data_IF_100095901068
#
_entry.id   IF_100095901068
#
_cell.length_a   1.000
_cell.length_b   1.000
_cell.length_c   1.000
_cell.angle_alpha   90.00
_cell.angle_beta   90.00
_cell.angle_gamma   90.00
#
_symmetry.space_group_name_H-M   'P 1'
#
loop_
_entity.id
_entity.type
_entity.pdbx_description
1 polymer ?
#
# COMPACT_ATOMS: atom_id res chain seq x y z
N UNK A 1 -16.24 -80.16 13.40
CA UNK A 1 -15.15 -79.21 12.89
C UNK A 1 -14.78 -79.23 11.32
N UNK A 2 -15.21 -78.04 10.93
CA UNK A 2 -14.73 -77.37 8.95
C UNK A 2 -14.01 -76.34 9.11
N UNK A 3 -12.52 -76.36 8.27
CA UNK A 3 -11.51 -75.71 8.19
C UNK A 3 -11.73 -75.33 6.98
N UNK A 4 -12.21 -74.03 6.70
CA UNK A 4 -12.02 -73.27 5.06
C UNK A 4 -10.89 -73.06 5.33
N UNK A 5 -10.03 -73.16 3.85
CA UNK A 5 -8.97 -73.11 3.31
C UNK A 5 -8.22 -71.68 2.78
N UNK A 6 -7.32 -71.55 2.75
CA UNK A 6 -6.36 -70.52 2.60
C UNK A 6 -6.49 -70.49 1.54
N UNK A 7 -6.65 -69.00 0.65
CA UNK A 7 -6.35 -67.72 -0.39
C UNK A 7 -6.38 -66.81 0.00
N UNK A 8 -5.92 -65.85 -0.84
CA UNK A 8 -4.44 -65.83 -1.20
C UNK A 8 -4.00 -64.32 -0.67
N UNK A 9 -2.43 -63.96 0.12
CA UNK A 9 -1.66 -62.48 0.05
C UNK A 9 -2.02 -62.64 -1.29
N UNK A 10 -2.16 -61.01 -1.46
CA UNK A 10 -1.82 -60.30 -3.00
C UNK A 10 -2.91 -59.21 -3.80
N UNK A 11 -3.93 -58.90 -3.17
CA UNK A 11 -4.89 -58.17 -3.89
C UNK A 11 -5.03 -57.06 -3.37
N UNK A 12 -3.82 -56.39 -3.40
CA UNK A 12 -3.67 -55.19 -3.29
C UNK A 12 -4.16 -54.53 -4.52
N UNK A 13 -5.60 -53.70 -4.74
CA UNK A 13 -5.93 -52.99 -5.43
C UNK A 13 -5.50 -51.67 -5.70
N UNK A 14 -4.14 -51.57 -6.70
CA UNK A 14 -3.39 -50.42 -6.96
C UNK A 14 -4.41 -48.98 -7.43
N UNK A 15 -5.54 -48.99 -7.84
CA UNK A 15 -6.62 -48.14 -8.46
C UNK A 15 -6.98 -47.58 -7.18
N UNK A 16 -6.98 -48.34 -6.35
CA UNK A 16 -7.58 -47.15 -5.35
C UNK A 16 -6.76 -46.67 -4.44
N UNK A 17 -5.65 -46.71 -3.98
CA UNK A 17 -4.30 -45.82 -3.81
C UNK A 17 -4.49 -44.17 -4.71
N UNK A 18 -4.49 -44.41 -5.51
CA UNK A 18 -4.30 -43.31 -6.81
C UNK A 18 -5.71 -41.91 -6.42
N UNK A 19 -6.57 -42.79 -5.41
CA UNK A 19 -7.79 -41.69 -5.27
C UNK A 19 -8.16 -41.23 -3.52
N UNK A 20 -6.63 -42.13 -3.17
CA UNK A 20 -6.51 -41.35 -1.62
C UNK A 20 -5.47 -40.33 -1.58
N UNK A 21 -4.54 -40.20 -2.70
CA UNK A 21 -3.07 -39.54 -2.72
C UNK A 21 -3.79 -38.20 -3.03
N UNK A 22 -5.12 -37.93 -3.47
CA UNK A 22 -5.47 -36.49 -3.50
C UNK A 22 -6.01 -35.57 -2.21
N UNK A 23 -4.31 -35.19 -2.04
CA UNK A 23 -5.38 -34.45 -0.73
C UNK A 23 -5.73 -32.94 -1.30
N UNK A 24 -7.00 -33.00 -1.33
CA UNK A 24 -7.81 -31.50 -1.59
C UNK A 24 -7.48 -30.56 -0.85
N UNK A 25 -6.30 -30.14 -1.27
CA UNK A 25 -5.55 -28.55 -0.59
C UNK A 25 -5.83 -28.20 -1.51
N UNK A 26 -7.16 -27.71 -2.35
CA UNK A 26 -7.21 -25.99 -2.32
C UNK A 26 -8.20 -25.38 -1.69
N UNK A 27 -7.34 -25.16 -0.66
CA UNK A 27 -7.63 -23.59 0.14
C UNK A 27 -6.83 -23.18 1.30
N UNK A 28 -5.59 -22.67 0.97
CA UNK A 28 -4.05 -22.63 1.54
C UNK A 28 -3.64 -21.60 1.02
N UNK A 29 -4.29 -20.11 1.23
CA UNK A 29 -4.06 -18.60 0.42
C UNK A 29 -2.53 -18.35 0.27
N UNK A 30 -1.63 -19.22 -0.53
CA UNK A 30 -0.54 -18.14 -0.93
C UNK A 30 -0.98 -17.30 -2.52
N UNK A 31 -1.37 -16.40 -2.54
CA UNK A 31 -2.21 -16.16 -3.83
C UNK A 31 -0.48 -15.14 -4.39
N UNK A 32 -0.18 -15.96 -5.49
CA UNK A 32 0.89 -15.16 -6.02
C UNK A 32 1.31 -13.66 -5.48
N UNK A 33 2.45 -13.91 -4.96
CA UNK A 33 3.07 -12.10 -4.41
C UNK A 33 2.77 -11.23 -5.14
N UNK A 34 1.62 -10.25 -4.84
CA UNK A 34 1.44 -9.27 -5.96
C UNK A 34 1.56 -8.49 -5.65
N UNK A 35 3.10 -7.33 -6.06
CA UNK A 35 3.72 -6.38 -6.39
C UNK A 35 2.75 -5.70 -5.53
N UNK A 36 3.64 -4.58 -4.62
CA UNK A 36 3.41 -3.98 -3.68
C UNK A 36 4.07 -2.95 -3.76
N UNK A 37 3.85 -1.66 -4.07
CA UNK A 37 4.32 -0.18 -3.84
C UNK A 37 3.95 0.31 -2.67
N UNK A 38 5.03 0.67 -1.70
CA UNK A 38 4.70 0.93 -0.17
C UNK A 38 5.49 2.55 -0.76
N UNK A 39 5.22 3.62 0.03
CA UNK A 39 6.21 4.45 0.40
C UNK A 39 7.40 4.29 1.61
N UNK A 40 8.48 4.48 1.01
CA UNK A 40 9.24 4.85 2.14
C UNK A 40 9.80 4.97 3.48
N UNK A 41 9.61 4.59 4.77
CA UNK A 41 9.49 5.27 5.75
C UNK A 41 10.54 6.28 6.31
N UNK A 42 11.39 6.47 5.30
CA UNK A 42 12.32 7.76 5.61
C UNK A 42 11.68 8.66 4.40
N UNK A 43 11.32 8.42 3.82
CA UNK A 43 10.24 9.51 2.55
C UNK A 43 9.33 9.99 3.59
N UNK A 44 8.41 9.73 4.25
CA UNK A 44 7.32 9.78 5.20
C UNK A 44 8.04 10.53 6.22
N UNK A 45 9.26 10.48 6.96
CA UNK A 45 9.88 11.21 8.04
C UNK A 45 10.42 12.30 7.22
N UNK A 46 10.80 12.68 6.01
CA UNK A 46 11.31 13.75 5.36
C UNK A 46 9.94 14.52 5.32
N UNK A 47 8.84 14.13 4.61
CA UNK A 47 7.79 15.11 4.35
C UNK A 47 7.18 15.29 6.11
N UNK A 48 7.15 14.79 6.57
CA UNK A 48 6.90 15.01 7.82
C UNK A 48 7.56 16.10 8.90
N UNK A 49 8.82 16.13 8.77
CA UNK A 49 9.61 17.04 9.23
C UNK A 49 9.63 18.26 8.39
N UNK A 50 9.32 18.64 7.44
CA UNK A 50 8.83 19.37 6.31
C UNK A 50 8.00 20.12 6.54
N UNK A 51 6.78 19.50 6.97
CA UNK A 51 5.93 20.51 7.42
C UNK A 51 5.56 20.69 8.26
N UNK A 52 5.88 20.62 10.01
CA UNK A 52 6.29 20.87 10.87
C UNK A 52 7.11 22.07 11.29
N UNK A 53 8.06 22.49 10.47
CA UNK A 53 8.67 23.70 10.84
C UNK A 53 8.25 24.86 9.77
N UNK A 54 7.21 24.47 8.96
CA UNK A 54 6.44 25.05 7.83
C UNK A 54 5.61 25.57 8.17
N UNK A 55 4.70 25.09 9.49
CA UNK A 55 3.33 24.89 9.52
C UNK A 55 3.29 26.41 10.42
N UNK A 56 4.14 26.67 11.89
CA UNK A 56 4.10 27.59 12.47
C UNK A 56 4.16 29.12 12.13
N UNK A 57 5.63 29.40 10.69
CA UNK A 57 6.00 30.25 10.24
C UNK A 57 4.78 30.82 9.55
N UNK A 58 4.05 29.59 8.60
CA UNK A 58 2.79 29.46 7.66
C UNK A 58 1.79 30.18 8.58
N UNK A 59 1.07 30.30 9.50
CA UNK A 59 0.17 30.09 10.51
C UNK A 59 0.22 32.03 10.30
N UNK A 60 1.70 31.91 11.18
CA UNK A 60 1.98 33.70 11.47
C UNK A 60 1.84 34.54 10.19
N UNK A 61 2.49 33.84 8.96
CA UNK A 61 2.70 34.45 7.45
C UNK A 61 0.95 35.08 7.11
N UNK A 62 -0.10 33.94 7.37
CA UNK A 62 -1.27 34.01 6.87
C UNK A 62 -1.54 34.98 7.96
N UNK A 63 -1.87 35.21 8.73
CA UNK A 63 -2.84 36.28 9.76
C UNK A 63 -1.74 37.62 9.58
N UNK A 64 -0.82 37.85 9.36
CA UNK A 64 -0.53 38.83 9.11
C UNK A 64 -0.81 39.42 7.60
N UNK A 65 -1.03 38.45 6.57
CA UNK A 65 -1.36 38.42 5.35
C UNK A 65 -2.84 39.33 5.15
N UNK A 66 -3.85 38.19 6.26
CA UNK A 66 -5.06 38.38 6.49
C UNK A 66 -5.45 39.92 7.23
N UNK A 67 -4.63 40.11 7.99
CA UNK A 67 -4.65 41.61 8.78
C UNK A 67 -4.58 42.67 7.20
N UNK A 68 -3.65 42.38 6.82
CA UNK A 68 -3.03 43.34 5.47
C UNK A 68 -4.30 43.37 4.54
N UNK A 69 -5.06 42.66 4.53
CA UNK A 69 -6.14 42.94 3.60
C UNK A 69 -7.39 42.90 4.07
N UNK A 70 -7.45 42.74 5.54
CA UNK A 70 -8.66 43.25 6.35
C UNK A 70 -8.81 45.06 6.21
N UNK A 71 -7.04 45.28 6.17
CA UNK A 71 -6.83 47.42 6.05
C UNK A 71 -6.53 47.55 4.78
N UNK A 72 -7.01 46.59 3.74
CA UNK A 72 -6.72 47.07 2.70
C UNK A 72 -5.78 47.61 1.93
N UNK A 73 -4.58 47.48 2.33
CA UNK A 73 -2.81 47.43 2.41
C UNK A 73 -2.27 46.49 1.58
N UNK A 74 -2.89 45.60 1.53
CA UNK A 74 -2.51 44.22 0.50
C UNK A 74 -2.64 44.80 -0.64
N UNK A 75 -1.83 44.90 -1.50
CA UNK A 75 -1.12 44.82 -2.96
C UNK A 75 -0.59 43.75 -3.78
N UNK A 76 -1.12 43.44 -4.89
CA UNK A 76 -0.80 41.96 -5.39
C UNK A 76 -0.39 42.32 -6.67
N UNK A 77 1.72 42.24 -6.62
CA UNK A 77 2.28 42.44 -7.64
C UNK A 77 1.93 41.61 -8.12
N UNK A 78 2.28 42.11 -9.85
CA UNK A 78 1.76 41.41 -11.29
C UNK A 78 3.34 40.13 -11.76
N UNK A 79 4.00 41.37 -11.28
CA UNK A 79 5.14 40.66 -11.71
C UNK A 79 5.59 39.40 -10.61
N UNK A 80 5.33 39.11 -9.23
CA UNK A 80 5.52 38.53 -8.65
C UNK A 80 4.90 36.80 -8.93
N UNK A 81 3.06 37.70 -9.24
CA UNK A 81 2.43 36.43 -10.10
C UNK A 81 2.92 35.45 -11.09
N UNK A 82 3.39 36.71 -11.55
CA UNK A 82 4.15 35.88 -13.33
C UNK A 82 5.88 34.82 -12.95
N UNK A 83 6.49 35.59 -11.93
CA UNK A 83 7.41 34.44 -11.35
C UNK A 83 7.00 33.17 -11.23
N UNK A 84 6.43 33.62 -10.48
CA UNK A 84 5.21 32.04 -9.62
C UNK A 84 4.86 31.07 -10.73
N UNK A 85 4.11 31.72 -11.71
CA UNK A 85 3.67 31.01 -12.43
C UNK A 85 4.52 30.23 -13.26
N UNK A 86 5.62 30.85 -13.83
CA UNK A 86 6.86 30.52 -14.72
C UNK A 86 7.05 29.28 -14.68
N UNK A 87 7.50 28.22 -13.67
CA UNK A 87 8.16 27.28 -13.26
C UNK A 87 7.09 25.82 -13.89
N UNK A 88 5.76 26.98 -14.04
CA UNK A 88 4.83 25.37 -14.24
C UNK A 88 3.82 25.31 -15.98
N UNK A 89 4.55 26.15 -16.74
CA UNK A 89 4.46 26.78 -17.90
C UNK A 89 5.60 26.84 -19.45
N UNK A 90 5.80 25.56 -19.00
CA UNK A 90 6.58 25.01 -20.30
C UNK A 90 5.99 23.94 -20.92
#
# INVERSE_FOLDING_TARGET
MKINGTNPIGATNPYKKSLDTMPNSAAGKTGKKKDQVEISEEAKELLNSHNLTATEQRRQKIDELRSAVASGTYNVDARRIAEKLLPFIN
#
